data_IF_628893961726
#
_entry.id   IF_628893961726
#
_cell.length_a   1.000
_cell.length_b   1.000
_cell.length_c   1.000
_cell.angle_alpha   90.00
_cell.angle_beta   90.00
_cell.angle_gamma   90.00
#
_symmetry.space_group_name_H-M   'P 1'
#
loop_
_entity.id
_entity.type
_entity.pdbx_description
1 polymer ?
#
# COMPACT_ATOMS: atom_id res chain seq x y z
N UNK A 1 14.44 15.62 -28.45
CA UNK A 1 16.00 15.06 -27.45
C UNK A 1 15.80 13.26 -28.38
N UNK A 2 15.33 12.10 -28.32
CA UNK A 2 15.37 10.77 -29.00
C UNK A 2 15.65 11.30 -30.25
N UNK A 3 14.73 11.76 -30.99
CA UNK A 3 14.25 12.07 -32.37
C UNK A 3 15.45 13.17 -33.19
N UNK A 4 16.44 13.48 -32.22
CA UNK A 4 17.64 14.68 -32.28
C UNK A 4 18.85 13.70 -32.31
N UNK A 5 18.80 12.46 -32.24
CA UNK A 5 20.02 11.79 -31.64
C UNK A 5 20.76 12.30 -30.57
N UNK A 6 19.88 12.90 -29.90
CA UNK A 6 21.20 13.52 -28.39
C UNK A 6 20.89 13.15 -27.13
N UNK A 7 20.40 11.78 -26.66
CA UNK A 7 19.78 10.89 -25.76
C UNK A 7 21.31 9.87 -25.93
N UNK A 8 21.28 10.24 -24.52
CA UNK A 8 22.49 9.36 -23.34
C UNK A 8 22.10 8.13 -22.56
N UNK A 9 22.41 7.12 -23.37
CA UNK A 9 21.52 5.75 -22.42
C UNK A 9 22.54 5.47 -21.54
N UNK A 10 22.41 5.41 -20.16
CA UNK A 10 23.03 4.81 -19.08
C UNK A 10 22.71 3.46 -18.77
N UNK A 11 24.07 2.72 -18.66
CA UNK A 11 23.52 1.42 -17.82
C UNK A 11 22.84 1.42 -16.55
N UNK A 12 21.79 0.44 -16.44
CA UNK A 12 21.58 0.37 -14.81
C UNK A 12 22.08 -0.80 -14.44
N UNK A 13 22.62 -0.21 -13.02
CA UNK A 13 23.14 -1.09 -12.02
C UNK A 13 22.48 -2.17 -11.67
N UNK A 14 22.66 -3.38 -11.91
CA UNK A 14 21.66 -4.45 -10.98
C UNK A 14 21.81 -4.90 -9.78
N UNK A 15 22.18 -3.78 -8.94
CA UNK A 15 22.57 -4.78 -7.26
C UNK A 15 21.30 -3.20 -7.24
N UNK A 16 20.87 -2.28 -7.49
CA UNK A 16 19.40 -1.48 -7.35
C UNK A 16 17.93 -2.26 -7.57
N UNK A 17 18.30 -3.44 -8.24
CA UNK A 17 17.30 -3.86 -8.71
C UNK A 17 16.16 -4.58 -7.90
N UNK A 18 14.74 -4.23 -8.23
CA UNK A 18 14.52 -4.87 -7.28
C UNK A 18 12.28 -5.57 -8.15
N UNK A 19 12.59 -6.58 -7.70
CA UNK A 19 11.08 -7.65 -8.37
C UNK A 19 10.26 -6.65 -8.47
N UNK A 20 9.41 -6.54 -9.26
CA UNK A 20 7.85 -5.63 -8.73
C UNK A 20 6.96 -7.22 -9.43
N UNK A 21 6.49 -8.09 -8.58
CA UNK A 21 5.84 -9.14 -8.80
C UNK A 21 4.58 -8.86 -9.46
N UNK A 22 3.73 -9.80 -10.38
CA UNK A 22 2.26 -9.68 -10.89
C UNK A 22 1.21 -9.71 -9.44
N UNK A 23 0.40 -8.62 -9.65
CA UNK A 23 -0.89 -8.68 -8.98
C UNK A 23 -1.63 -9.61 -9.20
N UNK A 24 -2.40 -10.22 -8.20
CA UNK A 24 -3.48 -11.45 -8.51
C UNK A 24 -4.62 -11.02 -7.28
N UNK A 25 -5.81 -11.46 -7.50
CA UNK A 25 -7.27 -11.15 -6.99
C UNK A 25 -6.90 -11.38 -5.32
N UNK A 26 -6.23 -12.22 -5.05
CA UNK A 26 -5.81 -12.85 -3.58
C UNK A 26 -5.10 -11.55 -3.23
N UNK A 27 -4.12 -10.93 -3.58
CA UNK A 27 -3.00 -10.17 -3.20
C UNK A 27 -3.52 -8.83 -3.13
N UNK A 28 -4.91 -9.05 -3.07
CA UNK A 28 -5.85 -7.99 -3.18
C UNK A 28 -6.41 -7.08 -1.58
N UNK A 29 -6.63 -8.86 -1.00
CA UNK A 29 -6.76 -8.66 0.37
C UNK A 29 -6.56 -7.82 1.12
N UNK A 30 -7.34 -7.05 1.97
CA UNK A 30 -6.67 -6.60 2.82
C UNK A 30 -6.43 -7.26 3.92
N UNK A 31 -5.24 -7.79 4.85
CA UNK A 31 -4.56 -8.23 5.88
C UNK A 31 -5.10 -7.08 7.12
N UNK A 32 -6.10 -7.16 7.99
CA UNK A 32 -6.17 -5.96 9.05
C UNK A 32 -5.30 -6.30 10.19
N UNK A 33 -4.17 -7.42 9.97
CA UNK A 33 -3.28 -7.45 10.90
C UNK A 33 -1.52 -6.75 11.00
N UNK A 34 -2.15 -5.64 10.19
CA UNK A 34 -0.99 -4.88 9.80
C UNK A 34 -1.29 -3.67 10.39
N UNK A 35 -0.20 -2.39 9.84
CA UNK A 35 -0.26 -1.59 10.88
C UNK A 35 -1.06 -0.23 10.01
N UNK A 36 -1.61 0.47 10.54
CA UNK A 36 -2.94 1.25 9.41
C UNK A 36 -1.32 2.17 8.50
N UNK A 37 -0.42 2.51 8.40
CA UNK A 37 0.14 3.02 7.46
C UNK A 37 0.72 2.24 6.47
N UNK A 38 0.94 0.60 6.66
CA UNK A 38 0.77 -0.07 5.53
C UNK A 38 -0.56 -0.23 5.04
N UNK A 39 -1.95 -0.56 5.52
CA UNK A 39 -3.17 -0.78 4.99
C UNK A 39 -3.41 0.07 4.27
N UNK A 40 -2.82 1.87 4.98
CA UNK A 40 -3.17 3.37 3.79
C UNK A 40 -2.75 3.10 2.69
N UNK A 41 -1.12 2.77 2.69
CA UNK A 41 -0.44 2.63 1.79
C UNK A 41 -0.65 1.32 0.32
N UNK A 42 -1.01 0.09 0.61
CA UNK A 42 -1.53 -0.77 0.13
C UNK A 42 -3.02 -0.36 -0.40
N UNK A 43 -4.08 0.33 0.04
CA UNK A 43 -5.46 0.74 -0.30
C UNK A 43 -4.87 2.05 -1.69
N UNK A 44 -3.79 2.93 -1.19
CA UNK A 44 -3.65 3.41 -2.15
C UNK A 44 -2.86 2.92 -3.67
N UNK A 45 -2.24 2.13 -3.39
CA UNK A 45 -1.51 2.03 -4.04
C UNK A 45 -2.18 0.60 -5.04
N UNK A 46 -3.20 0.30 -5.18
CA UNK A 46 -4.11 -0.62 -5.67
C UNK A 46 -5.71 -0.10 -6.56
N UNK A 47 -5.73 1.38 -5.75
CA UNK A 47 -7.02 2.27 -6.20
C UNK A 47 -6.29 3.03 -7.83
N UNK A 48 -7.40 3.02 -8.90
CA UNK A 48 -8.73 2.47 -9.03
C UNK A 48 -8.55 0.98 -9.15
N UNK A 49 -8.04 0.72 -9.49
CA UNK A 49 -7.63 -0.81 -10.25
C UNK A 49 -6.52 -1.55 -9.78
N UNK A 50 -6.44 -2.35 -9.11
CA UNK A 50 -7.35 -4.01 -9.31
C UNK A 50 -8.92 -3.29 -7.72
N UNK A 51 -7.94 -2.50 -7.04
CA UNK A 51 -9.07 -2.18 -5.56
C UNK A 51 -8.23 -3.27 -4.40
N UNK A 52 -8.24 -2.65 -3.43
CA UNK A 52 -8.25 -3.60 -2.12
C UNK A 52 -9.72 -3.95 -1.61
N UNK A 53 -9.70 -5.19 -0.90
CA UNK A 53 -10.92 -5.75 -0.51
C UNK A 53 -10.93 -6.25 0.55
N UNK A 54 -12.09 -6.41 1.05
CA UNK A 54 -12.04 -7.37 2.35
C UNK A 54 -13.37 -8.02 2.64
N UNK A 55 -13.79 -8.61 3.57
CA UNK A 55 -15.03 -9.87 3.44
C UNK A 55 -15.88 -8.90 4.63
N UNK A 56 -17.09 -8.20 4.30
CA UNK A 56 -17.70 -8.02 5.56
C UNK A 56 -19.26 -8.56 5.77
N UNK A 57 -19.54 -9.62 6.74
CA UNK A 57 -21.18 -9.63 6.30
C UNK A 57 -21.09 -10.95 5.00
N UNK A 58 -20.22 -11.58 5.08
CA UNK A 58 -20.56 -12.57 3.88
C UNK A 58 -20.22 -11.67 2.40
N UNK A 59 -20.08 -11.03 2.81
CA UNK A 59 -19.95 -9.89 0.96
C UNK A 59 -18.26 -9.10 0.61
N UNK A 60 -18.16 -9.24 -0.18
CA UNK A 60 -16.41 -8.74 -0.66
C UNK A 60 -16.87 -7.26 -0.84
N UNK A 61 -16.09 -6.62 0.00
CA UNK A 61 -16.23 -5.08 -0.64
C UNK A 61 -14.63 -4.23 -0.83
N UNK A 62 -15.01 -3.29 -1.80
CA UNK A 62 -13.64 -3.32 -2.40
C UNK A 62 -13.70 -1.19 -1.54
N UNK A 63 -12.49 -1.25 -1.90
CA UNK A 63 -11.60 0.00 -0.41
C UNK A 63 -11.00 0.67 -1.92
N UNK A 64 -11.46 1.82 -1.85
CA UNK A 64 -11.14 2.76 -3.11
C UNK A 64 -10.11 4.05 -2.10
N UNK A 65 -10.27 4.25 -1.04
CA UNK A 65 -9.95 5.67 -0.33
C UNK A 65 -9.76 4.78 1.21
N UNK A 66 -8.78 5.53 2.18
CA UNK A 66 -8.62 5.41 3.27
C UNK A 66 -8.06 6.79 3.53
N UNK A 67 -8.75 6.73 4.91
CA UNK A 67 -8.02 8.01 6.01
C UNK A 67 -7.55 7.80 7.26
N UNK A 68 -6.63 8.07 7.86
CA UNK A 68 -5.78 7.29 9.04
C UNK A 68 -6.14 8.26 10.33
N UNK A 69 -6.59 7.68 11.11
CA UNK A 69 -7.40 8.44 12.08
C UNK A 69 -6.36 8.96 13.27
N UNK A 70 -6.32 9.93 13.77
CA UNK A 70 -5.25 11.19 14.77
C UNK A 70 -5.88 10.15 16.23
N UNK A 71 -5.83 8.75 16.47
CA UNK A 71 -6.60 8.43 18.23
C UNK A 71 -5.15 8.58 18.46
N UNK A 72 -4.82 9.25 19.77
CA UNK A 72 -3.61 9.32 20.35
C UNK A 72 -4.45 8.75 21.67
N UNK A 73 -3.88 7.79 21.77
CA UNK A 73 -4.44 6.74 23.29
C UNK A 73 -3.82 7.66 24.45
N UNK A 74 -4.83 8.03 25.09
CA UNK A 74 -4.68 8.76 26.68
C UNK A 74 -4.06 7.94 27.84
N UNK A 75 -3.99 6.73 27.61
CA UNK A 75 -3.26 5.97 28.67
C UNK A 75 -2.00 5.35 29.30
N UNK A 76 -1.51 6.23 29.61
CA UNK A 76 -0.39 7.15 30.37
C UNK A 76 -0.65 7.69 31.36
N UNK A 77 -0.19 6.74 32.69
CA UNK A 77 -0.49 7.43 34.43
C UNK A 77 -1.88 7.25 35.37
N UNK A 78 -1.79 5.87 35.28
CA UNK A 78 -2.51 5.67 36.78
C UNK A 78 -2.08 4.43 36.94
N UNK A 79 -0.42 4.83 37.42
CA UNK A 79 -0.39 3.50 38.71
C UNK A 79 0.61 3.61 39.21
N UNK A 80 1.01 4.77 40.19
CA UNK A 80 2.54 4.82 41.17
C UNK A 80 1.71 4.46 42.46
N UNK A 81 1.46 3.90 42.90
CA UNK A 81 1.19 3.65 44.37
C UNK A 81 2.23 3.08 45.01
#
# INVERSE_FOLDING_TARGET
>A
MIELGKANPQQQDNTFASPAPKIFKETCRIDWNKDADVIHNFVRGLSPYPAAWTVHNDKQIKIFRSKKSEFTNQNSEINAG
#
